data_IF_206505923732
#
_entry.id   IF_206505923732
#
_cell.length_a   1.000
_cell.length_b   1.000
_cell.length_c   1.000
_cell.angle_alpha   90.00
_cell.angle_beta   90.00
_cell.angle_gamma   90.00
#
_symmetry.space_group_name_H-M   'P 1'
#
loop_
_entity.id
_entity.type
_entity.pdbx_description
1 polymer ?
#
# COMPACT_ATOMS: atom_id res chain seq x y z
N UNK A 1 1.57 23.26 26.32
CA UNK A 1 1.90 23.96 25.24
C UNK A 1 1.79 22.84 24.16
N UNK A 2 0.74 22.86 22.89
CA UNK A 2 0.35 22.49 22.06
C UNK A 2 1.38 22.90 21.13
N UNK A 3 2.74 22.21 20.61
CA UNK A 3 3.55 22.36 19.97
C UNK A 3 2.93 22.10 18.58
N UNK A 4 3.41 23.01 17.55
CA UNK A 4 2.97 22.94 16.12
C UNK A 4 4.16 22.13 15.81
N UNK A 5 4.31 21.19 14.92
CA UNK A 5 5.86 20.41 14.24
C UNK A 5 5.31 20.26 12.93
N UNK A 6 6.20 19.77 11.80
CA UNK A 6 5.82 19.20 10.71
C UNK A 6 5.07 17.84 10.76
N UNK A 7 4.71 17.46 9.57
CA UNK A 7 3.39 16.45 9.38
C UNK A 7 4.71 15.43 9.59
N UNK A 8 5.48 14.72 8.32
CA UNK A 8 6.34 13.78 8.44
C UNK A 8 6.78 13.22 10.34
N UNK A 9 7.06 14.11 11.14
CA UNK A 9 7.54 13.74 12.63
C UNK A 9 6.39 13.18 13.13
N UNK A 10 5.64 13.95 12.97
CA UNK A 10 4.01 13.59 14.00
C UNK A 10 3.78 12.83 13.76
N UNK A 11 3.50 12.17 12.02
CA UNK A 11 2.92 10.60 11.33
C UNK A 11 3.91 10.02 11.73
N UNK A 12 5.04 9.84 12.00
CA UNK A 12 6.06 9.19 12.09
C UNK A 12 5.89 8.49 13.35
N UNK A 13 5.54 9.27 14.70
CA UNK A 13 5.45 9.31 15.84
C UNK A 13 3.89 8.67 16.15
N UNK A 14 3.19 9.29 15.38
CA UNK A 14 1.77 8.49 15.41
C UNK A 14 1.53 6.99 15.14
N UNK A 15 2.17 6.78 14.58
CA UNK A 15 1.82 5.64 13.76
C UNK A 15 3.01 4.07 13.87
N UNK A 16 4.28 4.78 13.67
CA UNK A 16 5.40 4.32 14.00
C UNK A 16 6.28 4.20 15.79
N UNK A 17 5.80 5.16 15.89
CA UNK A 17 6.87 5.40 17.32
C UNK A 17 6.53 4.65 18.77
N UNK A 18 6.88 4.71 19.44
CA UNK A 18 6.54 3.64 20.97
C UNK A 18 5.91 4.12 21.31
N UNK A 19 4.40 2.86 20.78
CA UNK A 19 3.10 2.54 21.16
C UNK A 19 2.28 3.19 19.88
N UNK A 20 2.97 3.68 19.09
CA UNK A 20 2.40 4.33 17.79
C UNK A 20 1.40 3.19 17.01
N UNK A 21 0.18 3.52 16.08
CA UNK A 21 -0.77 2.72 16.00
C UNK A 21 -0.42 1.59 15.24
N UNK A 22 0.37 1.36 14.36
CA UNK A 22 0.66 0.24 13.52
C UNK A 22 0.88 -0.99 14.68
N UNK A 23 1.62 -0.32 15.72
CA UNK A 23 2.33 -1.31 16.71
C UNK A 23 0.96 -2.16 17.71
N UNK A 24 -0.02 -1.24 17.45
CA UNK A 24 -1.33 -1.73 18.03
C UNK A 24 -2.12 -2.24 17.78
N UNK A 25 -2.51 -1.73 16.57
CA UNK A 25 -4.12 -1.86 15.49
C UNK A 25 -3.69 -2.70 14.31
N UNK A 26 -4.37 -3.64 14.37
CA UNK A 26 -4.49 -4.20 12.25
C UNK A 26 -5.54 -3.36 11.78
N UNK A 27 -4.69 -3.21 10.74
CA UNK A 27 -5.45 -2.49 9.53
C UNK A 27 -6.46 -3.43 9.07
N UNK A 28 -6.95 -4.76 9.05
CA UNK A 28 -7.34 -5.36 8.51
C UNK A 28 -9.13 -4.81 9.92
N UNK A 29 -9.18 -4.15 11.14
CA UNK A 29 -9.80 -3.65 11.92
C UNK A 29 -10.43 -2.77 11.31
N UNK A 30 -10.14 -1.89 10.45
CA UNK A 30 -10.17 -0.65 10.10
C UNK A 30 -10.83 -0.73 8.14
N UNK A 31 -10.08 -1.67 8.13
CA UNK A 31 -10.15 -1.59 6.56
C UNK A 31 -10.38 -3.32 5.76
N UNK A 32 -11.24 -3.28 4.65
CA UNK A 32 -11.12 -3.96 3.54
C UNK A 32 -9.86 -4.42 2.80
N UNK A 33 -9.02 -4.48 2.95
CA UNK A 33 -7.79 -4.43 2.15
C UNK A 33 -7.97 -5.77 0.73
N UNK A 34 -7.33 -5.32 0.00
CA UNK A 34 -6.51 -6.39 -1.32
C UNK A 34 -6.20 -7.74 -1.13
N UNK A 35 -5.35 -7.68 0.33
CA UNK A 35 -4.11 -8.92 0.29
C UNK A 35 -5.29 -9.90 1.09
N UNK A 36 -5.98 -9.42 1.66
CA UNK A 36 -7.49 -10.64 2.46
C UNK A 36 -7.99 -11.04 1.32
N UNK A 37 -8.29 -10.59 0.07
CA UNK A 37 -9.42 -11.66 -1.00
C UNK A 37 -9.04 -13.11 -1.25
N UNK A 38 -9.34 -14.03 -1.26
CA UNK A 38 -8.32 -15.06 -1.96
C UNK A 38 -8.32 -15.56 -3.49
N UNK A 39 -8.88 -14.26 -4.11
CA UNK A 39 -8.79 -13.74 -5.40
C UNK A 39 -7.32 -13.28 -5.59
N UNK A 40 -7.32 -12.52 -4.95
CA UNK A 40 -5.51 -11.60 -4.96
C UNK A 40 -4.59 -12.26 -5.07
N UNK A 41 -4.69 -13.54 -3.35
CA UNK A 41 -3.75 -14.77 -3.13
C UNK A 41 -3.40 -15.56 -4.58
N UNK A 42 -4.89 -16.01 -5.28
CA UNK A 42 -4.72 -16.70 -6.79
C UNK A 42 -4.07 -15.85 -7.84
N UNK A 43 -3.90 -14.65 -8.19
CA UNK A 43 -3.40 -13.39 -8.70
C UNK A 43 -2.19 -13.26 -8.57
N UNK A 44 -1.47 -13.14 -7.11
CA UNK A 44 -0.27 -13.00 -6.40
C UNK A 44 -0.01 -14.63 -7.39
N UNK A 45 0.04 -15.61 -6.80
CA UNK A 45 0.26 -16.93 -6.98
C UNK A 45 0.74 -17.16 -8.99
N UNK A 46 -0.12 -16.59 -9.43
CA UNK A 46 0.28 -16.32 -10.98
C UNK A 46 1.22 -15.87 -11.43
N UNK A 47 1.47 -14.25 -10.86
CA UNK A 47 2.35 -13.63 -10.77
C UNK A 47 3.70 -13.99 -10.42
N UNK A 48 3.50 -14.82 -9.06
CA UNK A 48 4.59 -15.29 -8.96
C UNK A 48 5.29 -16.53 -10.00
N UNK A 49 4.29 -17.59 -10.24
CA UNK A 49 4.65 -18.52 -11.04
C UNK A 49 5.29 -17.75 -12.43
N UNK A 50 4.43 -16.78 -12.77
CA UNK A 50 5.59 -15.91 -13.94
C UNK A 50 6.68 -15.11 -14.02
N UNK A 51 7.10 -15.20 -12.84
CA UNK A 51 8.55 -14.77 -12.34
C UNK A 51 9.58 -15.57 -11.95
N UNK A 52 9.38 -16.77 -11.33
CA UNK A 52 9.98 -18.05 -10.93
C UNK A 52 10.13 -18.82 -12.36
N UNK A 53 8.84 -19.00 -13.20
CA UNK A 53 9.55 -19.34 -14.97
C UNK A 53 10.66 -18.42 -15.58
N UNK A 54 10.25 -17.13 -15.34
CA UNK A 54 11.21 -15.79 -16.07
C UNK A 54 12.73 -16.54 -15.45
N UNK A 55 12.94 -16.46 -14.32
CA UNK A 55 14.07 -16.74 -13.28
C UNK A 55 14.77 -18.23 -13.76
N UNK A 56 13.92 -18.89 -14.10
CA UNK A 56 14.62 -20.08 -14.46
C UNK A 56 14.16 -21.04 -13.19
N UNK A 57 13.30 -21.33 -12.46
CA UNK A 57 13.10 -21.82 -11.74
C UNK A 57 13.87 -21.91 -10.00
N UNK A 58 14.45 -20.72 -9.39
CA UNK A 58 15.75 -21.03 -8.68
C UNK A 58 15.39 -21.64 -7.40
N UNK A 59 16.48 -22.40 -6.94
CA UNK A 59 15.93 -23.01 -5.65
C UNK A 59 15.79 -22.38 -4.62
N UNK A 60 16.37 -21.16 -4.29
CA UNK A 60 15.68 -19.79 -3.10
C UNK A 60 15.06 -18.92 -3.86
N UNK A 61 13.45 -19.67 -4.66
CA UNK A 61 12.88 -18.55 -5.36
C UNK A 61 11.96 -17.88 -3.87
N UNK A 62 11.82 -16.88 -3.34
CA UNK A 62 11.18 -15.90 -2.25
C UNK A 62 10.12 -15.19 -2.24
N UNK A 63 8.94 -15.46 -1.82
CA UNK A 63 8.22 -14.07 -1.73
C UNK A 63 8.16 -13.64 -0.14
N UNK A 64 8.35 -11.90 -0.49
CA UNK A 64 8.19 -11.30 0.89
C UNK A 64 7.12 -10.40 0.64
N UNK A 65 6.34 -10.51 1.87
CA UNK A 65 5.06 -9.08 1.82
C UNK A 65 5.60 -8.24 2.82
N UNK A 66 5.48 -7.19 2.52
CA UNK A 66 6.14 -5.88 3.60
C UNK A 66 5.12 -5.10 4.01
N UNK A 67 4.50 -5.29 5.35
CA UNK A 67 3.27 -4.60 5.72
C UNK A 67 2.18 -5.47 5.88
N UNK A 68 2.82 -7.04 6.55
CA UNK A 68 2.10 -7.81 5.75
C UNK A 68 0.80 -8.26 6.48
N UNK A 69 0.56 -7.37 7.72
CA UNK A 69 -0.89 -7.55 8.62
C UNK A 69 -0.96 -8.65 9.35
N UNK A 70 -1.88 -9.76 9.11
CA UNK A 70 -2.19 -10.64 9.68
C UNK A 70 -1.73 -11.94 9.08
N UNK A 71 -0.51 -11.63 7.99
CA UNK A 71 -0.21 -12.59 7.40
C UNK A 71 -1.08 -13.09 6.00
N UNK A 72 -2.31 -12.26 5.76
CA UNK A 72 -3.22 -13.28 5.15
C UNK A 72 -3.24 -13.32 3.88
N UNK A 73 -2.47 -12.27 3.38
CA UNK A 73 -1.49 -13.01 1.77
C UNK A 73 -0.96 -13.89 1.96
N UNK A 74 0.16 -14.31 2.54
CA UNK A 74 1.26 -15.63 2.52
C UNK A 74 0.12 -16.64 2.92
N UNK A 75 -0.95 -16.43 3.88
CA UNK A 75 -1.68 -17.62 4.26
C UNK A 75 -2.25 -18.50 3.12
N UNK A 76 -3.06 -17.05 2.18
CA UNK A 76 -3.06 -17.65 1.17
C UNK A 76 -2.46 -18.58 0.40
N UNK A 77 -1.15 -17.42 -0.08
CA UNK A 77 -0.36 -18.17 -0.90
C UNK A 77 0.74 -19.44 -0.80
N UNK A 78 0.75 -19.94 0.58
CA UNK A 78 0.80 -21.09 1.37
C UNK A 78 0.05 -22.18 0.81
N UNK A 79 -1.21 -22.49 0.84
CA UNK A 79 -1.77 -23.26 0.30
C UNK A 79 -2.06 -23.37 -1.64
N UNK A 80 -1.26 -22.76 -2.04
CA UNK A 80 -1.34 -22.23 -3.82
C UNK A 80 0.25 -22.37 -4.17
N UNK A 81 1.05 -22.51 -3.41
CA UNK A 81 2.70 -22.68 -4.05
C UNK A 81 3.56 -23.76 -3.50
N UNK A 82 4.32 -24.49 -4.19
CA UNK A 82 5.12 -25.60 -4.04
C UNK A 82 5.89 -25.56 -3.05
N UNK A 83 6.56 -26.05 -1.97
CA UNK A 83 6.80 -26.58 -0.52
C UNK A 83 8.77 -25.43 -1.04
N UNK A 84 9.10 -25.61 -2.03
CA UNK A 84 10.44 -24.90 -2.49
C UNK A 84 9.83 -23.10 -2.19
N UNK A 85 8.87 -22.72 -2.62
CA UNK A 85 8.90 -21.03 -2.59
C UNK A 85 8.73 -20.63 -0.55
N UNK A 86 9.86 -19.88 -0.67
CA UNK A 86 9.84 -19.32 1.02
C UNK A 86 8.92 -18.13 0.85
N UNK A 87 8.06 -18.43 1.67
CA UNK A 87 7.15 -17.20 2.43
C UNK A 87 7.87 -16.58 3.71
N UNK A 88 8.01 -15.06 3.41
CA UNK A 88 8.31 -14.24 4.36
C UNK A 88 7.23 -12.98 4.64
N UNK A 89 6.96 -13.03 6.06
CA UNK A 89 6.12 -11.87 5.89
C UNK A 89 7.27 -10.50 7.17
N UNK A 90 7.05 -9.48 6.44
CA UNK A 90 7.82 -8.28 7.55
C UNK A 90 7.10 -7.81 7.79
N UNK A 91 6.96 -7.60 8.70
CA UNK A 91 5.96 -6.84 10.29
C UNK A 91 6.36 -6.32 11.36
N UNK A 92 6.04 -5.30 11.83
CA UNK A 92 6.47 -4.51 12.67
C UNK A 92 5.85 -5.35 14.05
N UNK A 93 4.53 -6.20 14.17
CA UNK A 93 3.82 -6.75 14.94
C UNK A 93 4.35 -8.00 15.22
N UNK A 94 4.13 -8.66 16.54
CA UNK A 94 4.23 -10.05 16.39
C UNK A 94 3.50 -10.76 15.75
N UNK A 95 4.39 -11.69 15.27
CA UNK A 95 3.65 -13.45 14.56
C UNK A 95 2.38 -13.25 15.29
N UNK A 96 1.21 -13.60 14.11
CA UNK A 96 -0.32 -13.99 14.67
C UNK A 96 0.34 -15.37 15.17
N UNK A 97 -1.18 -15.66 16.12
CA UNK A 97 -1.32 -17.28 15.96
C UNK A 97 -2.00 -18.18 15.17
N UNK A 98 -1.56 -19.41 14.63
CA UNK A 98 -2.23 -20.29 13.95
C UNK A 98 -1.51 -19.64 12.39
N UNK A 99 -0.90 -19.18 11.71
CA UNK A 99 -0.43 -18.34 10.73
C UNK A 99 0.31 -20.38 10.32
N UNK A 100 0.27 -20.28 9.16
CA UNK A 100 1.45 -21.33 8.49
C UNK A 100 2.54 -21.64 8.97
N UNK A 101 3.32 -22.88 9.51
CA UNK A 101 4.80 -22.74 9.77
C UNK A 101 5.95 -22.93 9.22
N UNK A 102 5.28 -22.90 7.56
CA UNK A 102 6.30 -22.42 6.83
C UNK A 102 6.40 -20.69 6.09
N UNK A 103 5.76 -20.23 6.86
CA UNK A 103 6.17 -18.76 6.52
C UNK A 103 6.66 -17.89 7.72
N UNK A 104 8.04 -17.60 7.11
CA UNK A 104 9.07 -16.93 8.23
C UNK A 104 8.39 -15.75 8.58
N UNK A 105 8.39 -14.94 9.60
CA UNK A 105 8.39 -13.79 10.36
C UNK A 105 9.05 -13.15 10.60
N UNK A 106 9.47 -11.58 10.02
CA UNK A 106 11.04 -11.05 10.10
C UNK A 106 10.33 -9.16 10.56
N UNK A 107 10.86 -8.67 11.33
CA UNK A 107 10.69 -7.12 11.75
C UNK A 107 11.38 -6.30 10.73
N UNK A 108 12.42 -6.83 10.27
CA UNK A 108 13.20 -6.05 8.94
C UNK A 108 13.05 -6.79 7.85
N UNK A 109 13.21 -5.63 6.77
CA UNK A 109 13.41 -6.18 5.04
C UNK A 109 14.48 -6.53 5.15
N UNK A 110 14.64 -8.10 4.29
CA UNK A 110 15.98 -9.18 3.76
C UNK A 110 16.75 -8.27 3.21
N UNK A 111 18.31 -8.66 3.00
CA UNK A 111 19.34 -7.44 2.65
C UNK A 111 19.35 -7.95 1.10
N UNK A 112 18.91 -9.04 0.96
CA UNK A 112 18.55 -9.03 -0.82
C UNK A 112 17.45 -10.51 -0.71
N UNK A 113 16.80 -9.87 -1.77
CA UNK A 113 15.33 -10.98 -2.47
C UNK A 113 15.81 -11.31 -4.03
N UNK A 114 15.23 -13.01 -3.82
CA UNK A 114 15.69 -13.44 -5.60
C UNK A 114 13.96 -13.96 -5.09
N UNK A 115 13.07 -13.33 -6.09
CA UNK A 115 12.01 -13.90 -6.41
C UNK A 115 11.00 -12.61 -6.53
N UNK A 116 9.55 -12.30 -5.33
CA UNK A 116 8.94 -11.15 -5.26
C UNK A 116 8.64 -10.67 -4.13
N UNK A 117 8.53 -9.28 -4.33
CA UNK A 117 8.62 -8.53 -3.43
C UNK A 117 7.03 -8.13 -3.29
N UNK A 118 6.11 -7.50 -2.18
CA UNK A 118 4.88 -7.23 -2.34
C UNK A 118 5.04 -6.39 -1.34
N UNK A 119 4.32 -5.23 -1.70
CA UNK A 119 3.97 -4.20 -0.84
C UNK A 119 2.71 -3.31 -1.38
N UNK A 120 1.61 -4.30 -0.23
CA UNK A 120 0.33 -3.43 -0.29
C UNK A 120 -0.07 -3.04 0.44
N UNK A 121 -0.71 -1.45 0.34
CA UNK A 121 -1.11 -0.14 0.89
C UNK A 121 0.02 0.12 2.40
N UNK A 122 0.97 0.13 1.62
CA UNK A 122 2.10 0.31 2.28
C UNK A 122 3.00 1.82 2.04
N UNK A 123 2.73 2.23 0.95
CA UNK A 123 3.42 3.73 0.61
C UNK A 123 2.33 4.90 1.10
N UNK A 124 1.00 4.89 0.72
CA UNK A 124 0.30 5.24 1.62
C UNK A 124 0.24 5.84 2.85
N UNK A 125 1.25 5.18 3.66
CA UNK A 125 1.36 5.02 5.28
C UNK A 125 3.09 5.42 5.18
N UNK A 126 3.42 5.99 4.58
CA UNK A 126 4.49 6.37 4.71
C UNK A 126 4.47 7.87 4.91
N UNK A 127 5.15 8.35 6.22
CA UNK A 127 4.86 9.50 6.48
C UNK A 127 5.80 10.61 5.47
N UNK A 128 5.03 11.43 5.00
CA UNK A 128 5.15 13.05 3.87
C UNK A 128 5.62 14.28 4.80
N UNK A 129 5.76 15.23 4.64
CA UNK A 129 5.30 16.81 4.96
C UNK A 129 4.39 16.88 3.85
N UNK A 130 3.75 18.28 3.89
CA UNK A 130 2.80 18.44 3.65
C UNK A 130 3.94 19.89 3.16
N UNK A 131 3.31 20.84 1.83
CA UNK A 131 4.10 21.66 1.54
C UNK A 131 2.34 22.41 1.76
N UNK A 132 2.41 23.61 1.83
CA UNK A 132 0.94 24.71 1.55
C UNK A 132 1.82 25.90 0.92
N UNK A 133 0.88 26.92 -0.39
CA UNK A 133 0.88 28.07 -0.60
C UNK A 133 0.54 29.08 0.50
N UNK A 134 1.20 29.55 1.39
CA UNK A 134 0.49 30.57 2.14
C UNK A 134 -0.30 31.69 1.60
N UNK A 135 -0.85 32.85 2.33
CA UNK A 135 -1.33 33.95 2.07
C UNK A 135 -0.59 35.19 1.09
N UNK A 136 0.61 34.97 1.49
CA UNK A 136 1.81 35.87 0.86
C UNK A 136 2.36 35.10 -0.48
N UNK A 137 1.77 34.13 -1.01
CA UNK A 137 1.98 33.08 -1.97
C UNK A 137 3.49 32.63 -2.04
N UNK A 138 3.98 31.96 -0.84
CA UNK A 138 4.97 31.63 -0.24
C UNK A 138 4.94 30.16 -0.07
N UNK A 139 6.00 29.61 -0.54
CA UNK A 139 5.62 27.60 -0.50
C UNK A 139 6.28 27.10 1.14
N UNK A 140 5.44 26.99 1.95
CA UNK A 140 5.81 26.87 3.28
C UNK A 140 5.31 24.84 3.89
N UNK A 141 6.23 24.58 4.67
CA UNK A 141 5.89 23.53 5.34
C UNK A 141 4.55 23.70 6.07
N UNK A 142 3.36 22.58 5.97
CA UNK A 142 2.26 22.54 6.71
C UNK A 142 2.94 22.21 8.27
N UNK A 143 3.01 22.54 9.18
CA UNK A 143 2.83 22.31 10.72
C UNK A 143 1.50 21.51 10.98
N UNK A 144 1.40 20.63 12.14
CA UNK A 144 0.27 20.33 12.70
C UNK A 144 0.59 20.34 13.97
N UNK A 145 -0.34 20.18 14.77
CA UNK A 145 -0.33 20.40 16.41
C UNK A 145 -1.51 18.95 16.73
N UNK A 146 -0.96 18.23 18.32
CA UNK A 146 -1.95 17.13 18.30
C UNK A 146 -3.48 17.18 18.60
N UNK A 147 -4.07 18.33 17.93
CA UNK A 147 -5.45 18.18 17.78
C UNK A 147 -6.22 18.36 16.38
N UNK A 148 -4.81 18.19 15.36
CA UNK A 148 -5.00 18.30 14.22
C UNK A 148 -5.43 19.35 13.49
N UNK A 149 -5.23 20.63 14.37
CA UNK A 149 -4.93 22.25 13.33
C UNK A 149 -3.77 22.63 13.13
N UNK A 150 -4.01 22.98 12.08
CA UNK A 150 -2.77 23.09 10.48
C UNK A 150 -1.99 25.01 10.53
N UNK A 151 -0.80 24.93 10.73
CA UNK A 151 -0.81 26.40 10.11
C UNK A 151 0.84 26.39 9.03
N UNK A 152 1.37 27.56 8.23
CA UNK A 152 2.21 27.47 7.64
C UNK A 152 3.47 27.68 8.77
N UNK A 153 4.35 27.18 8.36
CA UNK A 153 5.53 26.71 9.15
C UNK A 153 7.03 27.15 8.61
N UNK A 154 7.92 26.90 8.39
CA UNK A 154 9.11 27.06 8.16
C UNK A 154 9.38 27.55 6.49
N UNK A 155 9.78 27.91 5.48
CA UNK A 155 9.92 27.62 3.99
C UNK A 155 10.26 26.21 3.70
N UNK A 156 9.94 25.58 2.64
CA UNK A 156 10.19 24.39 2.03
C UNK A 156 11.88 24.74 1.44
N UNK A 157 12.37 23.79 2.28
CA UNK A 157 13.61 23.42 2.05
C UNK A 157 13.87 23.20 0.06
N UNK A 158 15.37 23.24 -0.53
CA UNK A 158 15.61 23.20 -1.97
C UNK A 158 15.05 21.44 -1.91
N UNK A 159 15.59 20.88 -1.55
CA UNK A 159 15.17 19.38 -2.65
C UNK A 159 13.90 19.09 -2.07
N UNK A 160 13.27 19.10 -1.15
CA UNK A 160 11.73 19.01 -1.24
C UNK A 160 10.63 20.32 -2.58
N UNK A 161 11.72 21.44 -2.62
CA UNK A 161 10.84 22.54 -3.45
C UNK A 161 11.05 22.22 -5.13
N UNK A 162 12.28 21.72 -5.33
CA UNK A 162 12.78 20.66 -6.48
C UNK A 162 11.93 19.51 -6.77
N UNK A 163 11.74 18.84 -5.38
CA UNK A 163 10.45 17.48 -6.25
C UNK A 163 9.08 18.23 -6.02
N UNK A 164 8.41 19.14 -5.41
CA UNK A 164 7.40 19.48 -5.78
C UNK A 164 7.15 20.01 -6.88
N UNK A 165 8.32 20.86 -7.98
CA UNK A 165 8.40 21.75 -9.04
C UNK A 165 8.39 20.74 -9.95
N UNK A 166 8.91 19.07 -9.90
CA UNK A 166 9.20 18.32 -11.22
C UNK A 166 7.61 17.56 -10.79
N UNK A 167 7.29 16.81 -9.63
CA UNK A 167 6.47 16.18 -9.11
C UNK A 167 5.10 16.87 -9.16
N UNK A 168 4.69 17.63 -7.86
CA UNK A 168 3.29 18.31 -7.43
C UNK A 168 3.96 19.42 -7.63
N UNK A 169 3.81 20.57 -8.08
CA UNK A 169 3.50 22.23 -8.32
C UNK A 169 2.26 22.58 -8.05
N UNK A 170 2.78 23.79 -6.75
CA UNK A 170 1.34 24.21 -6.05
C UNK A 170 1.94 25.50 -6.30
N UNK A 171 0.64 26.49 -6.42
CA UNK A 171 1.16 27.70 -7.25
C UNK A 171 0.42 29.24 -6.13
N UNK A 172 -0.71 28.95 -5.94
CA UNK A 172 -2.24 29.61 -5.61
C UNK A 172 -2.44 29.30 -4.20
N UNK A 173 -2.67 30.27 -2.92
CA UNK A 173 -2.65 30.57 -1.64
C UNK A 173 -3.97 29.72 -1.13
N UNK A 174 -3.52 28.51 -0.69
CA UNK A 174 -4.35 27.34 0.22
C UNK A 174 -4.24 26.27 -0.47
N UNK A 175 -3.59 26.06 -1.75
CA UNK A 175 -3.37 25.43 -2.59
C UNK A 175 -1.92 23.77 -1.61
N UNK A 176 -2.22 22.49 -1.62
CA UNK A 176 -1.36 21.71 -0.41
C UNK A 176 -0.92 20.64 -1.59
N UNK A 177 0.03 20.49 -0.69
CA UNK A 177 0.77 18.87 -2.02
C UNK A 177 1.52 18.35 -0.78
N UNK A 178 1.13 16.69 -0.88
CA UNK A 178 2.39 15.88 -0.11
C UNK A 178 3.10 15.91 -0.66
N UNK A 179 4.63 15.88 -0.02
CA UNK A 179 5.94 15.69 -0.67
C UNK A 179 6.23 14.25 -0.65
N UNK A 180 6.29 13.43 -1.60
CA UNK A 180 6.60 12.10 -1.74
C UNK A 180 7.76 11.46 -1.85
N UNK A 181 8.42 12.41 -1.66
CA UNK A 181 10.38 11.86 -1.78
C UNK A 181 10.33 10.85 -0.74
N UNK A 182 10.24 10.86 0.29
CA UNK A 182 10.52 9.34 1.46
C UNK A 182 9.31 8.51 0.87
N UNK A 183 8.58 8.37 -0.13
CA UNK A 183 8.16 7.38 -0.69
C UNK A 183 8.67 6.64 -1.24
N UNK A 184 9.19 7.78 -2.50
CA UNK A 184 10.29 7.34 -3.66
C UNK A 184 11.41 6.58 -2.79
N UNK A 185 12.35 7.11 -1.91
CA UNK A 185 13.18 6.35 -1.24
C UNK A 185 12.97 5.21 -0.87
N UNK A 186 11.35 4.80 0.09
CA UNK A 186 11.07 3.23 0.15
C UNK A 186 10.81 2.68 -0.98
N UNK A 187 10.75 3.13 -2.19
CA UNK A 187 10.54 2.16 -3.43
C UNK A 187 11.83 1.91 -3.86
N UNK A 188 12.93 2.81 -3.93
CA UNK A 188 13.91 2.38 -4.32
C UNK A 188 14.86 1.55 -3.42
N UNK A 189 14.26 1.66 -1.85
CA UNK A 189 15.01 0.33 -1.18
C UNK A 189 14.58 -0.85 -1.45
N UNK A 190 13.38 -1.05 -1.33
CA UNK A 190 12.24 -2.33 -2.05
C UNK A 190 13.33 -2.94 -2.79
N UNK A 191 13.01 -1.86 -4.66
CA UNK A 191 13.73 -2.20 -5.65
C UNK A 191 15.12 -2.31 -5.66
N UNK A 192 15.67 -1.69 -4.88
CA UNK A 192 17.54 -2.03 -4.46
C UNK A 192 17.43 -3.55 -3.63
N UNK A 193 16.86 -3.77 -2.90
CA UNK A 193 16.55 -5.70 -2.68
C UNK A 193 16.67 -6.37 -3.34
N UNK A 194 15.69 -5.95 -4.42
CA UNK A 194 15.30 -7.21 -5.40
C UNK A 194 16.40 -7.50 -6.55
N UNK A 195 17.70 -8.27 -6.14
CA UNK A 195 18.79 -8.57 -7.21
C UNK A 195 18.01 -9.30 -8.27
N UNK A 196 17.19 -10.29 -8.15
CA UNK A 196 16.31 -10.73 -9.85
C UNK A 196 15.13 -10.90 -9.30
N UNK A 197 14.06 -10.33 -10.00
CA UNK A 197 12.45 -10.73 -9.59
C UNK A 197 12.12 -9.35 -9.97
N UNK A 198 11.38 -9.54 -9.26
CA UNK A 198 9.74 -8.35 -9.36
C UNK A 198 9.39 -7.75 -8.17
N UNK A 199 9.70 -6.37 -7.83
CA UNK A 199 8.46 -5.53 -6.95
C UNK A 199 7.30 -5.10 -7.34
N UNK A 200 6.66 -5.21 -6.48
CA UNK A 200 5.15 -4.92 -6.69
C UNK A 200 5.12 -4.05 -5.42
N UNK A 201 4.09 -2.81 -5.63
CA UNK A 201 3.01 -2.08 -4.79
C UNK A 201 2.17 -2.16 -5.27
N UNK A 202 0.96 -1.88 -4.61
CA UNK A 202 -0.39 -1.58 -4.19
C UNK A 202 -0.80 -0.25 -3.54
N UNK A 203 -1.66 0.00 -4.24
CA UNK A 203 -2.03 1.49 -3.11
C UNK A 203 -2.86 2.48 -4.30
N UNK A 204 -3.57 3.22 -3.68
CA UNK A 204 -4.11 4.31 -3.85
C UNK A 204 -3.21 5.55 -4.11
N UNK A 205 -3.74 6.40 -5.51
CA UNK A 205 -2.81 7.42 -5.35
C UNK A 205 -3.28 7.88 -6.88
N UNK A 206 -2.64 9.04 -7.28
CA UNK A 206 -3.51 9.51 -8.33
C UNK A 206 -1.63 10.39 -9.42
N UNK A 207 -2.15 10.09 -10.60
CA UNK A 207 -1.44 10.52 -11.61
C UNK A 207 -1.25 12.45 -11.58
N UNK A 208 -0.21 12.63 -11.99
CA UNK A 208 0.14 14.49 -11.95
C UNK A 208 -1.17 15.37 -12.47
N UNK A 209 -2.38 15.09 -13.24
CA UNK A 209 -3.19 15.56 -13.75
C UNK A 209 -4.04 15.42 -13.08
N UNK A 210 -4.58 14.28 -12.26
CA UNK A 210 -5.84 13.86 -11.52
C UNK A 210 -5.81 14.83 -9.77
N UNK A 211 -4.48 15.52 -8.98
CA UNK A 211 -4.03 15.88 -7.82
C UNK A 211 -4.73 17.01 -7.30
N UNK A 212 -5.90 16.70 -6.20
CA UNK A 212 -6.54 17.51 -5.84
C UNK A 212 -5.51 18.78 -5.18
N UNK A 213 -5.87 19.74 -5.27
CA UNK A 213 -5.37 21.40 -4.70
C UNK A 213 -5.25 21.12 -3.21
N UNK A 214 -6.43 20.74 -2.80
CA UNK A 214 -6.07 20.49 -0.96
C UNK A 214 -5.10 19.42 -0.40
N UNK A 215 -4.89 18.77 -1.22
CA UNK A 215 -4.03 17.41 -0.12
C UNK A 215 -4.99 16.26 -0.26
N UNK A 216 -4.57 15.11 0.26
CA UNK A 216 -5.01 14.29 0.27
C UNK A 216 -4.88 13.34 1.64
N UNK A 217 -3.73 13.80 2.61
CA UNK A 217 -3.40 13.33 4.01
C UNK A 217 -5.10 13.48 4.95
N UNK A 218 -5.45 12.04 5.43
CA UNK A 218 -6.66 11.95 5.78
C UNK A 218 -6.28 10.87 7.04
N UNK A 219 -7.51 10.66 7.41
CA UNK A 219 -7.59 10.05 9.06
C UNK A 219 -8.75 8.65 8.79
N UNK A 220 -8.54 7.37 9.16
CA UNK A 220 -9.78 6.73 9.66
C UNK A 220 -9.16 5.95 10.83
N UNK A 221 -10.69 5.56 11.74
CA UNK A 221 -10.54 4.87 12.65
C UNK A 221 -12.10 4.24 13.04
N UNK A 222 -11.64 2.64 12.74
CA UNK A 222 -13.29 1.72 13.12
C UNK A 222 -13.71 1.91 11.75
N UNK A 223 -12.48 2.04 10.75
CA UNK A 223 -13.35 2.16 9.36
C UNK A 223 -14.32 3.16 8.63
N UNK A 224 -14.03 4.63 9.16
CA UNK A 224 -14.99 5.15 9.05
C UNK A 224 -13.50 6.58 9.10
N UNK A 225 -13.46 7.10 8.40
CA UNK A 225 -13.10 8.32 7.54
C UNK A 225 -12.93 9.37 9.05
N UNK A 226 -12.16 10.11 9.64
CA UNK A 226 -12.09 11.07 10.57
C UNK A 226 -10.84 12.12 10.32
N UNK A 227 -11.09 13.45 11.27
CA UNK A 227 -9.93 14.18 11.16
C UNK A 227 -9.04 13.67 11.50
N UNK A 228 -7.97 13.96 10.06
CA UNK A 228 -6.01 13.60 10.48
C UNK A 228 -5.25 14.18 11.80
N UNK A 229 -5.22 13.48 13.11
CA UNK A 229 -4.89 14.21 14.47
C UNK A 229 -3.65 12.88 14.31
N UNK A 230 -2.88 13.60 14.75
CA UNK A 230 -1.38 12.47 14.93
C UNK A 230 -0.70 12.27 16.43
N UNK A 231 -2.44 11.47 17.02
CA UNK A 231 -2.33 12.09 18.12
C UNK A 231 -1.82 9.68 18.64
N UNK A 232 -1.73 9.15 17.13
CA UNK A 232 -1.53 8.04 17.27
C UNK A 232 -2.83 6.83 17.50
N UNK A 233 -4.26 8.02 17.60
CA UNK A 233 -5.64 7.09 18.00
C UNK A 233 -6.64 7.04 16.54
N UNK A 234 -5.69 7.26 14.98
CA UNK A 234 -6.72 6.71 13.80
C UNK A 234 -5.20 6.54 12.94
N UNK A 235 -5.52 6.02 11.83
CA UNK A 235 -4.68 5.57 10.74
C UNK A 235 -4.67 6.78 9.74
N UNK A 236 -3.05 6.93 9.44
CA UNK A 236 -3.20 8.33 9.15
C UNK A 236 -2.36 8.13 7.45
N UNK A 237 -2.78 8.82 6.56
CA UNK A 237 -2.56 7.77 5.17
C UNK A 237 -2.83 9.32 4.25
N UNK A 238 -1.79 9.31 3.09
CA UNK A 238 -2.07 10.16 2.23
C UNK A 238 -1.49 9.70 0.85
N UNK A 239 -2.70 10.10 -0.50
CA UNK A 239 -2.56 9.14 -1.77
C UNK A 239 -1.27 9.45 -2.30
N UNK A 240 -0.21 8.40 -2.65
CA UNK A 240 0.42 8.44 -3.94
C UNK A 240 0.62 9.05 -5.04
N UNK A 241 1.64 9.98 -5.12
CA UNK A 241 1.82 10.81 -6.16
C UNK A 241 2.65 9.25 -7.40
N UNK A 242 1.63 8.44 -7.39
CA UNK A 242 2.41 7.59 -8.55
C UNK A 242 3.18 7.28 -9.48
N UNK A 243 3.99 8.57 -10.15
CA UNK A 243 4.44 9.01 -11.44
C UNK A 243 5.55 9.40 -11.08
N UNK A 244 5.87 9.84 -9.22
CA UNK A 244 6.93 9.76 -9.35
C UNK A 244 7.37 8.80 -7.99
N UNK A 245 6.88 8.05 -8.13
CA UNK A 245 7.41 6.78 -7.37
C UNK A 245 9.04 6.08 -8.14
N UNK A 246 8.75 5.97 -9.55
CA UNK A 246 9.67 5.60 -10.45
C UNK A 246 9.71 4.15 -10.64
N UNK A 247 8.52 3.47 -11.04
CA UNK A 247 7.78 2.26 -11.27
C UNK A 247 8.23 1.75 -12.62
N UNK A 248 8.35 1.23 -13.41
CA UNK A 248 8.87 0.80 -14.40
C UNK A 248 7.52 0.92 -15.56
N UNK A 249 6.37 0.10 -14.59
CA UNK A 249 5.35 -0.39 -15.08
C UNK A 249 3.88 0.21 -14.14
N UNK A 250 3.20 1.29 -14.54
CA UNK A 250 2.02 1.79 -13.84
C UNK A 250 0.84 1.18 -14.56
N UNK A 251 -0.13 0.52 -13.61
CA UNK A 251 -1.51 -0.12 -14.43
C UNK A 251 -2.68 -0.07 -13.62
N UNK A 252 -4.20 -0.17 -13.17
CA UNK A 252 -4.77 -0.36 -12.18
C UNK A 252 -4.91 -1.44 -11.44
N UNK A 253 -5.28 -2.07 -10.50
CA UNK A 253 -5.39 -2.85 -9.78
C UNK A 253 -6.37 -4.36 -10.66
N UNK A 254 -7.32 -3.39 -11.20
CA UNK A 254 -8.34 -4.05 -11.50
C UNK A 254 -7.90 -4.64 -13.08
N UNK A 255 -7.09 -4.16 -13.73
CA UNK A 255 -6.32 -4.44 -15.09
C UNK A 255 -5.58 -5.69 -14.84
N UNK A 256 -4.47 -5.62 -13.82
CA UNK A 256 -3.72 -6.37 -13.58
C UNK A 256 -3.95 -7.68 -13.30
N UNK A 257 -5.39 -7.63 -12.56
CA UNK A 257 -5.61 -8.71 -12.06
C UNK A 257 -6.59 -9.50 -13.03
N UNK A 258 -7.29 -8.45 -13.62
CA UNK A 258 -8.02 -9.20 -15.03
C UNK A 258 -6.93 -9.91 -15.63
N UNK A 259 -5.40 -9.67 -16.03
CA UNK A 259 -4.68 -9.72 -16.54
C UNK A 259 -4.05 -11.56 -16.29
N UNK A 260 -4.14 -11.80 -14.86
CA UNK A 260 -3.66 -12.43 -13.94
C UNK A 260 -4.89 -13.48 -13.94
N UNK A 261 -5.87 -13.22 -14.58
CA UNK A 261 -6.83 -14.46 -14.58
C UNK A 261 -8.00 -13.68 -14.15
N UNK A 262 -8.18 -13.02 -13.31
CA UNK A 262 -9.10 -12.86 -12.29
C UNK A 262 -10.55 -12.54 -12.51
N UNK A 263 -11.68 -13.22 -12.34
CA UNK A 263 -13.06 -13.40 -12.93
C UNK A 263 -13.70 -13.14 -11.89
N UNK A 264 -15.06 -12.24 -12.00
CA UNK A 264 -16.24 -11.33 -11.35
C UNK A 264 -17.27 -12.70 -12.15
N UNK A 265 -16.89 -13.41 -13.05
CA UNK A 265 -18.30 -13.89 -13.68
C UNK A 265 -19.04 -14.81 -12.57
N UNK A 266 -20.38 -14.85 -13.15
CA UNK A 266 -21.50 -15.26 -11.89
C UNK A 266 -21.75 -16.90 -12.54
N UNK A 267 -21.56 -17.99 -11.56
CA UNK A 267 -21.93 -19.46 -11.52
C UNK A 267 -22.85 -19.48 -12.54
N UNK A 268 -22.99 -20.57 -13.53
CA UNK A 268 -24.45 -20.62 -14.24
C UNK A 268 -25.28 -21.12 -12.99
N UNK A 269 -26.96 -20.23 -13.63
CA UNK A 269 -28.32 -20.63 -12.51
C UNK A 269 -28.40 -21.98 -12.38
N UNK A 270 -27.94 -22.52 -13.43
CA UNK A 270 -28.51 -24.06 -13.15
C UNK A 270 -28.13 -24.72 -12.49
N UNK A 271 -26.70 -24.35 -11.99
CA UNK A 271 -25.88 -25.03 -10.75
C UNK A 271 -26.27 -24.86 -9.53
N UNK A 272 -26.95 -23.62 -9.23
CA UNK A 272 -28.09 -23.36 -7.96
C UNK A 272 -29.42 -24.70 -7.87
N UNK A 273 -29.57 -25.12 -9.22
CA UNK A 273 -30.61 -26.15 -8.88
C UNK A 273 -29.68 -27.84 -8.51
N UNK A 274 -28.48 -28.28 -8.92
CA UNK A 274 -27.88 -28.95 -8.92
C UNK A 274 -27.12 -29.38 -7.72
N UNK A 275 -26.43 -28.60 -7.40
CA UNK A 275 -25.42 -28.55 -6.18
C UNK A 275 -25.24 -27.10 -5.51
N UNK A 276 -26.43 -26.69 -5.11
CA UNK A 276 -26.65 -25.44 -4.19
C UNK A 276 -25.38 -24.79 -3.25
N UNK A 277 -24.53 -25.77 -2.78
CA UNK A 277 -23.34 -25.50 -1.97
C UNK A 277 -22.51 -24.93 -2.73
N UNK A 278 -22.29 -25.36 -4.40
CA UNK A 278 -21.35 -25.12 -4.49
C UNK A 278 -21.47 -23.58 -5.80
N UNK A 279 -22.51 -23.62 -6.23
CA UNK A 279 -23.30 -22.73 -7.02
C UNK A 279 -22.88 -21.45 -5.24
N UNK A 280 -23.54 -21.21 -4.17
CA UNK A 280 -23.26 -20.37 -3.44
C UNK A 280 -21.98 -19.98 -3.02
N UNK A 281 -21.06 -20.82 -3.08
CA UNK A 281 -19.47 -20.77 -2.94
C UNK A 281 -18.59 -19.61 -4.31
N UNK A 282 -18.87 -20.51 -5.24
CA UNK A 282 -18.91 -19.95 -6.80
C UNK A 282 -19.18 -18.15 -6.70
N UNK A 283 -20.48 -17.81 -6.23
CA UNK A 283 -21.11 -16.69 -6.07
C UNK A 283 -20.49 -15.99 -5.58
N UNK A 284 -20.20 -16.75 -4.38
CA UNK A 284 -18.93 -15.71 -2.61
C UNK A 284 -18.24 -15.70 -3.26
N UNK A 285 -17.39 -16.20 -4.23
CA UNK A 285 -16.45 -15.95 -4.74
C UNK A 285 -15.83 -14.76 -6.34
N UNK A 286 -17.06 -15.09 -7.14
CA UNK A 286 -17.57 -14.05 -7.84
C UNK A 286 -17.47 -12.71 -7.02
N UNK A 287 -18.72 -12.49 -6.18
CA UNK A 287 -19.13 -11.10 -5.57
C UNK A 287 -17.88 -10.89 -5.02
N UNK A 288 -16.61 -11.46 -4.37
CA UNK A 288 -15.26 -11.28 -3.99
C UNK A 288 -13.87 -10.30 -4.61
N UNK A 289 -14.71 -11.06 -5.76
CA UNK A 289 -13.52 -10.67 -6.93
C UNK A 289 -13.73 -9.77 -7.83
N UNK A 290 -15.62 -9.22 -7.74
CA UNK A 290 -16.13 -7.76 -8.35
C UNK A 290 -15.31 -6.62 -7.18
N UNK A 291 -15.23 -7.13 -6.11
CA UNK A 291 -14.89 -6.28 -5.17
C UNK A 291 -13.65 -5.50 -5.70
N UNK A 292 -12.26 -6.29 -5.76
CA UNK A 292 -10.99 -5.90 -6.26
C UNK A 292 -11.19 -5.32 -7.62
N UNK A 293 -12.08 -6.00 -8.58
CA UNK A 293 -12.41 -5.39 -9.71
C UNK A 293 -12.94 -3.81 -9.98
N UNK A 294 -13.38 -3.00 -8.65
CA UNK A 294 -14.56 -2.56 -8.77
C UNK A 294 -13.88 -1.09 -8.93
N UNK A 295 -13.86 -0.44 -10.21
CA UNK A 295 -12.78 0.89 -10.39
C UNK A 295 -13.69 1.98 -9.53
N UNK A 296 -14.71 1.84 -8.76
CA UNK A 296 -14.93 3.19 -7.75
C UNK A 296 -14.19 2.47 -6.18
N UNK A 297 -13.90 1.30 -6.41
CA UNK A 297 -12.95 0.81 -5.18
C UNK A 297 -11.49 0.36 -5.45
N UNK A 298 -11.34 -1.28 -4.73
CA UNK A 298 -10.09 -1.54 -4.75
C UNK A 298 -9.46 -1.88 -6.33
N UNK A 299 -10.29 -1.84 -7.13
CA UNK A 299 -9.73 -1.84 -8.80
C UNK A 299 -9.06 -0.70 -8.84
N UNK A 300 -9.15 0.57 -8.95
CA UNK A 300 -8.64 1.88 -8.84
C UNK A 300 -7.23 1.96 -8.02
N UNK A 301 -6.95 0.97 -7.25
CA UNK A 301 -5.59 1.07 -6.65
C UNK A 301 -4.60 0.74 -8.29
N UNK A 302 -3.31 1.53 -7.42
CA UNK A 302 -2.54 1.68 -8.40
C UNK A 302 -1.47 0.22 -8.75
N UNK A 303 -1.42 -0.85 -9.82
CA UNK A 303 -0.51 -1.61 -9.29
C UNK A 303 0.85 -1.37 -10.12
N UNK A 304 1.50 -0.73 -9.19
CA UNK A 304 2.84 -0.28 -9.22
C UNK A 304 4.00 -1.65 -9.57
N UNK A 305 4.69 -1.19 -11.04
CA UNK A 305 5.79 -2.73 -10.50
C UNK A 305 7.08 -2.35 -11.42
N UNK A 306 7.98 -2.84 -10.61
CA UNK A 306 9.87 -3.28 -11.30
C UNK A 306 9.92 -4.32 -11.21
N UNK A 307 10.78 -4.81 -12.77
CA UNK A 307 11.45 -6.30 -12.75
C UNK A 307 12.96 -5.97 -12.55
N UNK A 308 13.31 -6.76 -12.25
CA UNK A 308 15.38 -6.40 -11.90
C UNK A 308 15.47 -8.10 -12.32
#
# INVERSE_FOLDING_TARGET
>A
MTGFEPWRPAVERALYGPGGFYRRELPSHHFTTSARAPAFADAVARLADEVDERLGRPEDFTIVDVGAGGGDLLAGLAGLLDERVRLVAVELRPRPRGLPERIAWRHDLPERVEGLLIACELLDNVPCDIAVVDDEGRLRYEEVDRRGRTRPGADVGDEDAKWLAEWWPIRHPGERAEIGAPRDAVWRDLAGRVARGTVLAVDYGHLREARPAGGTMTAFRDGREVPAVPDGSCDLTANVAVDAVGADHLELQGEALRALGASAERPPLALAYRAPTEYAMALARASATARLLDPAGLGAHWWMRTDR
#
